data_IF_350551780718
#
_entry.id   IF_350551780718
#
_cell.length_a   1.000
_cell.length_b   1.000
_cell.length_c   1.000
_cell.angle_alpha   90.00
_cell.angle_beta   90.00
_cell.angle_gamma   90.00
#
_symmetry.space_group_name_H-M   'P 1'
#
loop_
_entity.id
_entity.type
_entity.pdbx_description
1 polymer ?
#
# COMPACT_ATOMS: atom_id res chain seq x y z
N UNK A 1 -27.00 16.72 14.32
CA UNK A 1 -26.66 14.80 14.23
C UNK A 1 -25.86 14.59 13.64
N UNK A 2 -25.43 14.89 12.47
CA UNK A 2 -24.38 13.82 11.60
C UNK A 2 -23.17 14.01 12.01
N UNK A 3 -22.30 14.80 12.69
CA UNK A 3 -20.82 14.70 13.44
C UNK A 3 -20.80 13.65 14.55
N UNK A 4 -21.92 13.34 15.00
CA UNK A 4 -21.61 12.34 16.31
C UNK A 4 -21.72 11.48 15.61
N UNK A 5 -22.70 10.71 15.02
CA UNK A 5 -22.96 9.31 14.42
C UNK A 5 -21.58 9.19 13.71
N UNK A 6 -21.30 10.08 12.94
CA UNK A 6 -19.94 9.59 12.12
C UNK A 6 -18.82 8.88 13.28
N UNK A 7 -18.39 9.98 14.31
CA UNK A 7 -17.56 9.67 15.55
C UNK A 7 -18.20 8.07 16.33
N UNK A 8 -19.25 7.93 16.53
CA UNK A 8 -18.91 6.45 16.81
C UNK A 8 -19.28 5.31 16.02
N UNK A 9 -19.47 5.86 14.80
CA UNK A 9 -19.39 4.69 13.93
C UNK A 9 -17.56 4.32 13.40
N UNK A 10 -16.97 5.73 13.59
CA UNK A 10 -15.47 5.31 13.83
C UNK A 10 -14.97 4.92 14.75
N UNK A 11 -15.53 5.47 15.81
CA UNK A 11 -15.04 4.58 17.32
C UNK A 11 -15.38 3.23 16.81
N UNK A 12 -16.49 2.20 17.26
CA UNK A 12 -16.55 1.41 16.67
C UNK A 12 -16.14 0.10 15.54
N UNK A 13 -15.36 1.18 14.77
CA UNK A 13 -14.78 0.57 13.37
C UNK A 13 -13.27 0.30 14.25
N UNK A 14 -12.81 1.52 14.93
CA UNK A 14 -11.36 1.30 15.31
C UNK A 14 -11.49 -0.41 16.44
N UNK A 15 -12.50 -0.01 17.45
CA UNK A 15 -12.47 -1.24 18.36
C UNK A 15 -13.03 -2.83 17.76
N UNK A 16 -13.75 -2.59 16.64
CA UNK A 16 -13.64 -3.60 15.68
C UNK A 16 -12.36 -4.45 15.37
N UNK A 17 -12.05 -3.05 14.41
CA UNK A 17 -10.69 -3.76 14.05
C UNK A 17 -9.62 -4.18 14.44
N UNK A 18 -9.27 -3.23 15.43
CA UNK A 18 -8.48 -3.28 16.58
C UNK A 18 -8.05 -3.42 18.15
N UNK A 19 -9.51 -3.71 18.45
CA UNK A 19 -9.45 -3.92 19.74
C UNK A 19 -9.07 -5.06 20.20
N UNK A 20 -8.88 -6.56 19.59
CA UNK A 20 -8.34 -7.30 19.56
C UNK A 20 -6.61 -7.44 19.58
N UNK A 21 -5.94 -6.01 19.70
CA UNK A 21 -4.53 -5.99 19.84
C UNK A 21 -4.36 -5.71 21.80
N UNK A 22 -5.54 -5.37 21.84
CA UNK A 22 -5.60 -5.05 23.47
C UNK A 22 -6.48 -5.87 23.98
N UNK A 23 -6.75 -7.65 23.85
CA UNK A 23 -7.03 -8.67 24.20
C UNK A 23 -5.98 -9.74 24.98
N UNK A 24 -6.41 -10.18 25.83
CA UNK A 24 -5.65 -11.21 26.49
C UNK A 24 -5.25 -12.17 25.69
N UNK A 25 -6.07 -12.84 24.68
CA UNK A 25 -5.72 -13.66 23.64
C UNK A 25 -4.43 -13.28 22.81
N UNK A 26 -4.39 -11.60 22.44
CA UNK A 26 -3.46 -11.11 21.91
C UNK A 26 -2.00 -11.39 22.74
N UNK A 27 -2.30 -10.87 23.48
CA UNK A 27 -0.90 -11.19 24.56
C UNK A 27 -0.42 -12.38 24.87
N UNK A 28 -1.30 -13.45 24.82
CA UNK A 28 -0.68 -14.73 25.32
C UNK A 28 0.25 -15.22 23.63
N UNK A 29 -0.58 -14.57 22.53
CA UNK A 29 -0.26 -15.40 21.15
C UNK A 29 1.42 -14.32 21.09
N UNK A 30 1.02 -13.42 21.56
CA UNK A 30 2.60 -12.63 21.25
C UNK A 30 3.86 -12.95 22.08
N UNK A 31 3.45 -13.63 23.59
CA UNK A 31 4.25 -14.02 24.03
C UNK A 31 4.53 -15.29 24.01
N UNK A 32 3.73 -16.12 23.31
CA UNK A 32 3.91 -17.39 22.74
C UNK A 32 4.81 -17.24 20.94
N UNK A 33 5.02 -16.13 20.49
CA UNK A 33 5.07 -15.96 18.94
C UNK A 33 6.80 -16.22 19.30
N UNK A 34 7.33 -17.47 19.24
CA UNK A 34 8.43 -17.86 18.82
C UNK A 34 9.03 -17.92 18.23
N UNK A 35 10.28 -19.38 17.95
CA UNK A 35 10.96 -19.45 17.09
C UNK A 35 9.89 -20.57 16.11
N UNK A 36 9.03 -21.23 17.50
CA UNK A 36 8.45 -22.71 16.81
C UNK A 36 7.04 -22.44 16.14
N UNK A 37 6.55 -20.57 15.65
CA UNK A 37 5.76 -20.53 14.48
C UNK A 37 6.91 -19.96 13.59
N UNK A 38 6.49 -21.23 12.27
CA UNK A 38 7.30 -20.89 10.89
C UNK A 38 6.77 -19.86 10.16
N UNK A 39 7.81 -18.53 9.91
CA UNK A 39 7.28 -18.04 8.80
C UNK A 39 7.48 -18.60 7.61
N UNK A 40 6.85 -18.57 6.66
CA UNK A 40 7.47 -19.18 5.36
C UNK A 40 7.06 -17.97 4.61
N UNK A 41 8.06 -17.61 3.61
CA UNK A 41 7.65 -16.97 2.19
C UNK A 41 7.10 -15.75 2.23
N UNK A 42 6.89 -15.16 3.22
CA UNK A 42 5.93 -13.85 3.68
C UNK A 42 5.74 -12.80 2.42
N UNK A 43 4.67 -12.47 1.97
CA UNK A 43 4.55 -11.48 0.44
C UNK A 43 4.39 -10.00 1.31
N UNK A 44 5.05 -8.99 -0.05
CA UNK A 44 4.68 -7.51 0.37
C UNK A 44 4.54 -7.05 -0.48
N UNK A 45 3.44 -6.70 -0.79
CA UNK A 45 2.83 -5.75 -1.74
C UNK A 45 2.94 -4.19 -1.65
N UNK A 46 3.93 -4.18 -2.88
CA UNK A 46 4.79 -2.26 -2.56
C UNK A 46 3.80 -1.51 -3.42
N UNK A 47 3.42 -0.19 -3.18
CA UNK A 47 2.70 0.72 -3.90
C UNK A 47 2.58 1.59 -3.58
N UNK A 48 1.92 3.04 -4.05
CA UNK A 48 1.99 4.41 -3.31
C UNK A 48 0.37 4.43 -3.21
N UNK A 49 -0.28 4.88 -2.67
CA UNK A 49 -1.49 4.96 -2.34
C UNK A 49 -2.35 4.83 -3.43
N UNK A 50 -3.70 3.93 -3.86
CA UNK A 50 -4.57 4.09 -5.13
C UNK A 50 -4.16 3.32 -6.16
N UNK A 51 -2.64 3.09 -6.14
CA UNK A 51 -2.03 2.15 -6.98
C UNK A 51 -2.78 0.64 -6.88
N UNK A 52 -3.60 0.16 -5.87
CA UNK A 52 -4.12 -1.28 -6.52
C UNK A 52 -3.78 -2.51 -5.89
N UNK A 53 -2.96 -2.14 -4.40
CA UNK A 53 -2.89 -2.82 -3.67
C UNK A 53 -3.66 -3.51 -2.73
N UNK A 54 -4.68 -2.66 -2.89
CA UNK A 54 -6.31 -3.41 -1.66
C UNK A 54 -7.23 -4.41 -2.88
N UNK A 55 -6.82 -3.73 -3.73
CA UNK A 55 -7.23 -5.25 -4.67
C UNK A 55 -6.49 -6.28 -5.18
N UNK A 56 -5.21 -6.32 -5.02
CA UNK A 56 -4.51 -7.52 -5.35
C UNK A 56 -4.44 -8.03 -4.04
N UNK A 57 -3.86 -7.18 -3.09
CA UNK A 57 -4.24 -8.03 -1.87
C UNK A 57 -5.64 -9.04 -1.55
N UNK A 58 -6.68 -8.60 -1.96
CA UNK A 58 -7.92 -9.35 -1.18
C UNK A 58 -8.08 -10.56 -2.27
N UNK A 59 -7.97 -10.35 -3.91
CA UNK A 59 -7.24 -11.39 -4.57
C UNK A 59 -7.19 -12.55 -4.22
N UNK A 60 -5.54 -12.38 -3.84
CA UNK A 60 -4.76 -13.74 -3.29
C UNK A 60 -5.42 -13.48 -2.08
N UNK A 61 -5.40 -13.19 -0.95
CA UNK A 61 -5.78 -13.52 0.47
C UNK A 61 -7.30 -14.97 0.17
N UNK A 62 -8.16 -14.66 -1.49
CA UNK A 62 -8.86 -15.86 -1.56
C UNK A 62 -8.27 -17.32 -1.53
N UNK A 63 -6.67 -17.16 -2.23
CA UNK A 63 -6.28 -18.52 -2.05
C UNK A 63 -6.61 -19.49 -0.88
N UNK A 64 -6.81 -18.76 0.43
CA UNK A 64 -6.94 -18.86 1.42
C UNK A 64 -5.73 -19.60 2.72
N UNK A 65 -4.71 -19.73 2.31
CA UNK A 65 -3.40 -19.37 3.47
C UNK A 65 -2.92 -18.30 3.57
N UNK A 66 -3.21 -17.45 2.56
CA UNK A 66 -2.67 -15.94 2.90
C UNK A 66 -3.47 -15.14 4.46
N UNK A 67 -2.57 -14.51 5.10
CA UNK A 67 -2.93 -14.22 6.41
C UNK A 67 -2.43 -12.79 6.91
N UNK A 68 -2.78 -11.41 6.61
CA UNK A 68 -2.54 -10.22 7.15
C UNK A 68 -2.14 -10.03 8.61
N UNK A 69 -1.90 -8.73 9.01
CA UNK A 69 -1.71 -8.15 10.07
C UNK A 69 -2.86 -8.35 10.83
N UNK A 70 -4.11 -8.06 10.52
CA UNK A 70 -5.83 -7.72 10.87
C UNK A 70 -6.58 -9.16 10.64
N UNK A 71 -6.22 -10.17 9.64
CA UNK A 71 -7.30 -11.07 9.75
C UNK A 71 -6.71 -12.17 8.88
N UNK A 72 -7.18 -13.27 9.22
CA UNK A 72 -7.25 -14.19 8.25
C UNK A 72 -8.04 -14.34 6.81
N UNK A 73 -7.93 -15.33 5.40
CA UNK A 73 -8.77 -15.06 4.52
C UNK A 73 -9.52 -14.62 4.49
N UNK A 74 -10.20 -14.77 5.05
CA UNK A 74 -12.04 -14.09 5.35
C UNK A 74 -12.23 -12.92 5.39
N UNK A 75 -11.24 -12.38 6.69
CA UNK A 75 -11.23 -10.79 6.89
C UNK A 75 -11.03 -9.74 6.64
N UNK A 76 -12.05 -9.16 5.76
CA UNK A 76 -11.78 -7.94 4.83
C UNK A 76 -11.97 -6.31 5.74
N UNK A 77 -10.60 -5.60 5.90
CA UNK A 77 -10.90 -4.30 6.16
C UNK A 77 -9.70 -3.87 5.14
N UNK A 78 -10.07 -2.53 4.55
CA UNK A 78 -9.02 -1.28 4.21
C UNK A 78 -7.98 -1.44 5.08
N UNK A 79 -7.69 -1.56 6.08
CA UNK A 79 -6.65 -0.98 7.01
C UNK A 79 -5.85 -2.13 7.74
N UNK A 80 -5.85 -3.40 7.22
CA UNK A 80 -5.02 -4.29 7.43
C UNK A 80 -3.45 -4.64 7.29
N UNK A 81 -3.22 -3.18 6.86
CA UNK A 81 -1.64 -3.40 6.74
C UNK A 81 -0.87 -3.39 8.62
N UNK A 82 0.19 -3.58 8.47
CA UNK A 82 1.69 -3.64 9.31
C UNK A 82 1.59 -2.22 10.08
N UNK A 83 2.10 -1.02 9.48
CA UNK A 83 2.00 0.37 9.15
C UNK A 83 0.94 1.04 10.15
N UNK A 84 -0.70 0.13 10.26
CA UNK A 84 -1.69 0.96 10.09
C UNK A 84 -2.15 0.34 11.36
N UNK A 85 -2.05 -1.19 12.13
CA UNK A 85 -2.79 -1.85 12.64
C UNK A 85 -1.55 -1.66 14.37
N UNK A 86 -0.29 -1.90 14.29
CA UNK A 86 0.39 -1.73 14.87
C UNK A 86 1.32 -0.42 15.25
N UNK A 87 0.69 0.65 14.37
CA UNK A 87 1.28 1.92 14.14
C UNK A 87 1.74 2.19 15.52
N UNK A 88 1.14 2.22 16.75
CA UNK A 88 0.96 3.21 18.03
C UNK A 88 1.86 1.30 18.67
N UNK A 89 2.50 1.00 18.53
CA UNK A 89 3.35 0.23 19.23
C UNK A 89 4.51 -0.30 18.45
N UNK A 90 4.48 -0.12 16.98
CA UNK A 90 6.00 0.05 16.49
C UNK A 90 6.56 1.13 16.44
N UNK A 91 8.00 0.96 16.49
CA UNK A 91 8.71 2.27 15.77
C UNK A 91 8.61 2.53 14.77
N UNK A 92 9.35 3.66 14.63
CA UNK A 92 8.96 4.34 12.98
C UNK A 92 9.74 3.70 11.72
N UNK A 93 10.07 2.64 12.17
CA UNK A 93 10.58 1.84 11.05
C UNK A 93 9.66 0.95 10.58
N UNK A 94 8.73 0.52 10.98
CA UNK A 94 7.28 -0.36 10.91
C UNK A 94 6.39 1.01 10.48
N UNK A 95 6.04 2.04 11.61
CA UNK A 95 5.18 3.14 11.44
C UNK A 95 4.67 3.46 10.33
N UNK A 96 3.98 3.64 9.87
CA UNK A 96 3.33 4.41 8.72
C UNK A 96 3.57 6.17 8.88
N UNK A 97 3.52 7.23 8.13
CA UNK A 97 3.53 8.20 8.39
C UNK A 97 1.79 8.87 9.70
N UNK A 98 0.97 8.20 9.36
CA UNK A 98 0.18 8.63 10.27
C UNK A 98 0.14 9.27 11.86
N UNK A 99 1.42 8.54 12.42
CA UNK A 99 1.66 8.54 13.60
C UNK A 99 3.38 9.21 14.10
N UNK A 100 3.59 9.54 13.07
CA UNK A 100 5.11 9.78 12.78
C UNK A 100 5.60 10.93 13.01
N UNK A 101 4.68 12.22 12.74
CA UNK A 101 5.15 13.98 12.51
C UNK A 101 4.11 14.41 12.68
N UNK A 102 3.78 14.76 14.05
CA UNK A 102 2.85 15.86 14.41
C UNK A 102 3.15 17.38 14.27
N UNK A 103 4.37 17.47 13.74
CA UNK A 103 4.97 18.77 13.50
C UNK A 103 5.78 18.87 12.82
N UNK A 104 5.42 18.09 11.48
CA UNK A 104 5.86 18.35 10.04
C UNK A 104 5.34 20.50 9.30
N UNK A 105 5.97 20.83 9.21
CA UNK A 105 5.70 22.49 8.89
C UNK A 105 4.60 22.47 7.69
N UNK A 106 4.95 21.65 6.86
CA UNK A 106 3.58 21.74 5.65
C UNK A 106 2.85 20.07 5.93
N UNK A 107 3.28 19.63 6.53
CA UNK A 107 2.42 17.78 6.19
C UNK A 107 1.84 17.53 7.71
N UNK A 108 1.38 18.61 8.89
CA UNK A 108 1.36 18.67 9.96
C UNK A 108 -0.18 17.92 10.19
N UNK A 109 0.26 16.50 10.81
CA UNK A 109 -0.72 15.72 11.61
C UNK A 109 -0.65 14.64 10.89
N UNK A 110 -1.39 13.84 11.68
CA UNK A 110 -1.02 12.12 11.44
C UNK A 110 -1.63 11.38 10.24
N UNK A 111 -1.42 12.52 8.76
CA UNK A 111 -2.29 12.28 7.73
C UNK A 111 -0.93 12.54 6.76
N UNK A 112 0.42 12.39 6.67
CA UNK A 112 1.16 12.28 5.53
C UNK A 112 1.39 10.88 4.90
N UNK A 113 0.51 10.57 4.23
CA UNK A 113 0.81 9.55 3.03
C UNK A 113 1.62 9.75 1.86
N UNK A 114 2.03 11.57 2.07
CA UNK A 114 3.47 11.23 0.98
C UNK A 114 4.84 11.21 1.34
N UNK A 115 5.18 10.52 1.93
CA UNK A 115 6.51 10.10 2.92
C UNK A 115 7.96 9.72 2.10
N UNK A 116 7.32 9.59 0.94
CA UNK A 116 8.59 10.04 -0.11
C UNK A 116 8.24 11.19 -0.76
N UNK A 117 7.79 12.45 -0.40
CA UNK A 117 8.12 13.47 -0.68
C UNK A 117 9.70 14.07 0.26
N UNK A 118 10.04 15.14 -0.62
CA UNK A 118 11.42 15.12 -0.33
C UNK A 118 12.01 15.42 1.10
N UNK A 119 10.79 16.23 1.75
CA UNK A 119 10.98 16.48 3.16
C UNK A 119 11.23 15.50 3.78
N UNK A 120 9.56 14.59 3.68
CA UNK A 120 9.65 13.08 4.55
C UNK A 120 10.77 12.31 4.23
N UNK A 121 11.13 12.04 3.18
CA UNK A 121 11.87 10.86 2.63
C UNK A 121 13.40 11.00 3.50
N UNK A 122 14.12 11.60 4.19
CA UNK A 122 15.16 11.41 4.72
C UNK A 122 14.68 10.68 6.22
N UNK A 123 13.40 10.63 6.50
CA UNK A 123 12.45 9.99 7.92
C UNK A 123 12.42 8.91 7.26
N UNK A 124 12.14 8.31 6.46
CA UNK A 124 11.06 7.65 6.10
C UNK A 124 11.94 5.98 5.60
N UNK A 125 12.98 6.36 4.94
CA UNK A 125 14.00 5.63 4.19
C UNK A 125 14.86 4.93 5.44
N UNK A 126 14.32 3.56 5.07
CA UNK A 126 15.17 2.79 5.97
C UNK A 126 15.79 1.58 4.66
N UNK A 127 17.28 1.36 5.11
CA UNK A 127 17.80 0.33 4.64
C UNK A 127 18.36 -0.72 5.16
N UNK A 128 19.29 -1.88 4.72
CA UNK A 128 19.56 -3.10 5.15
C UNK A 128 20.76 -2.67 6.28
N UNK A 129 21.10 -1.02 6.48
CA UNK A 129 22.34 -0.92 7.62
C UNK A 129 21.05 -0.14 8.91
N UNK A 130 20.42 0.24 8.59
CA UNK A 130 19.69 -0.02 9.76
C UNK A 130 18.53 -0.68 10.65
N UNK A 131 19.22 -1.68 10.00
CA UNK A 131 18.74 -3.45 10.63
C UNK A 131 19.25 -3.47 12.44
N UNK A 132 18.63 -3.91 13.22
CA UNK A 132 19.29 -3.90 14.31
C UNK A 132 18.66 -5.34 15.26
N UNK A 133 19.35 -6.03 15.63
CA UNK A 133 18.82 -7.30 16.38
C UNK A 133 17.42 -7.14 16.88
N UNK A 134 17.29 -6.10 17.30
CA UNK A 134 15.51 -5.78 18.30
C UNK A 134 14.86 -5.69 17.14
N UNK A 135 15.02 -4.60 16.32
CA UNK A 135 14.07 -4.46 15.41
C UNK A 135 13.35 -5.36 14.27
N UNK A 136 14.82 -6.80 14.03
CA UNK A 136 14.42 -7.71 13.41
C UNK A 136 13.03 -9.13 13.99
N UNK A 137 13.91 -8.87 15.51
CA UNK A 137 12.72 -9.32 16.49
C UNK A 137 11.41 -8.86 16.68
N UNK A 138 11.33 -7.77 16.77
CA UNK A 138 9.63 -7.18 16.90
C UNK A 138 9.05 -7.17 15.35
N UNK A 139 9.23 -7.18 14.41
CA UNK A 139 9.26 -7.54 12.82
C UNK A 139 8.40 -9.17 12.79
N UNK A 140 9.99 -10.09 13.12
CA UNK A 140 9.84 -10.91 13.40
C UNK A 140 8.25 -12.02 13.68
N UNK A 141 8.34 -11.55 15.53
CA UNK A 141 7.55 -11.55 16.22
C UNK A 141 6.04 -11.32 16.03
N UNK A 142 5.92 -9.73 15.12
CA UNK A 142 4.72 -9.41 14.92
C UNK A 142 4.18 -10.17 13.46
N UNK A 143 5.07 -10.43 12.63
CA UNK A 143 4.43 -11.51 12.28
C UNK A 143 3.66 -12.87 12.61
N UNK A 144 4.29 -13.81 13.38
CA UNK A 144 4.34 -15.00 13.88
C UNK A 144 3.27 -15.03 15.03
N UNK A 145 2.78 -13.54 15.57
CA UNK A 145 1.59 -13.19 16.32
C UNK A 145 0.80 -13.29 15.34
N UNK A 146 0.69 -12.38 14.13
CA UNK A 146 -0.40 -12.33 12.81
C UNK A 146 -0.89 -14.41 12.52
N UNK A 147 0.44 -14.81 12.46
CA UNK A 147 0.12 -16.04 11.85
C UNK A 147 -0.83 -16.88 12.73
N UNK A 148 -0.38 -16.51 14.27
CA UNK A 148 -1.24 -17.83 15.45
C UNK A 148 -2.03 -16.93 15.65
N UNK A 149 -2.47 -15.44 15.57
CA UNK A 149 -3.86 -15.24 16.16
C UNK A 149 -4.95 -15.13 14.77
N UNK A 150 -4.71 -15.85 13.74
CA UNK A 150 -5.36 -15.34 12.65
C UNK A 150 -5.52 -16.69 11.59
N UNK A 151 -4.58 -17.99 12.04
CA UNK A 151 -4.44 -18.98 11.25
C UNK A 151 -6.13 -20.18 10.89
N UNK A 152 -7.09 -19.31 11.99
CA UNK A 152 -8.22 -20.15 11.80
C UNK A 152 -8.27 -21.63 11.09
N UNK A 153 -7.36 -22.77 11.76
CA UNK A 153 -7.33 -23.81 11.94
C UNK A 153 -6.69 -23.90 10.51
N UNK A 154 -5.80 -23.24 9.58
CA UNK A 154 -4.35 -23.04 8.14
C UNK A 154 -3.79 -24.11 9.08
N UNK A 155 -2.95 -25.27 8.56
CA UNK A 155 -1.97 -25.80 8.59
C UNK A 155 -0.60 -25.21 8.61
N UNK A 156 -0.06 -24.48 7.15
CA UNK A 156 0.73 -24.14 6.64
C UNK A 156 0.16 -22.61 6.58
N UNK A 157 0.18 -21.35 7.26
CA UNK A 157 -0.52 -20.07 6.94
C UNK A 157 0.85 -19.57 6.36
N UNK A 158 0.58 -18.47 5.58
CA UNK A 158 1.84 -17.50 5.18
C UNK A 158 1.55 -15.75 5.70
N UNK A 159 2.34 -15.09 5.44
CA UNK A 159 2.02 -13.68 5.86
C UNK A 159 1.89 -13.22 4.50
N UNK A 160 0.95 -11.97 4.69
CA UNK A 160 0.79 -10.85 3.43
C UNK A 160 0.98 -9.97 4.03
N UNK A 161 1.38 -8.80 3.50
CA UNK A 161 1.45 -7.16 3.68
C UNK A 161 1.30 -6.47 2.71
N UNK A 162 0.89 -5.32 2.57
CA UNK A 162 0.78 -3.94 2.01
C UNK A 162 0.61 -2.91 2.27
N UNK A 163 1.47 -2.87 3.29
CA UNK A 163 2.03 -1.65 4.60
C UNK A 163 2.53 -0.71 2.87
N UNK A 164 2.11 0.39 2.81
CA UNK A 164 2.41 1.59 1.45
C UNK A 164 3.41 2.31 1.88
N UNK A 165 4.21 2.62 3.03
CA UNK A 165 5.66 2.61 3.32
C UNK A 165 6.85 1.67 3.31
N UNK A 166 6.59 0.65 3.24
CA UNK A 166 7.37 -0.31 3.02
C UNK A 166 8.31 -0.27 1.62
N UNK A 167 7.54 0.26 0.37
CA UNK A 167 8.07 0.83 -0.63
C UNK A 167 9.29 1.02 -0.07
N UNK A 168 9.77 2.30 0.63
CA UNK A 168 10.56 3.19 1.07
C UNK A 168 12.00 2.20 1.79
N UNK A 169 11.67 0.79 2.24
CA UNK A 169 11.96 -0.16 2.97
C UNK A 169 12.49 -1.38 2.36
N UNK A 170 12.23 -1.49 1.10
CA UNK A 170 12.46 -2.92 0.93
C UNK A 170 13.56 -3.64 1.09
N UNK A 171 15.07 -2.96 1.14
CA UNK A 171 16.19 -3.44 1.73
C UNK A 171 16.45 -3.59 3.42
N UNK A 172 15.51 -2.81 3.94
CA UNK A 172 15.48 -3.19 5.59
C UNK A 172 14.59 -4.21 5.66
N UNK A 173 13.22 -4.69 5.06
CA UNK A 173 12.39 -5.87 5.58
C UNK A 173 13.06 -6.96 4.48
N UNK A 174 13.98 -6.96 3.80
CA UNK A 174 14.72 -8.18 3.03
C UNK A 174 16.02 -8.86 3.61
N UNK A 175 16.87 -7.56 4.26
CA UNK A 175 17.38 -8.27 5.30
C UNK A 175 17.22 -8.70 6.83
N UNK A 176 15.88 -7.90 7.51
CA UNK A 176 15.20 -9.01 8.15
C UNK A 176 14.58 -10.37 8.06
N UNK A 177 14.32 -10.58 6.81
CA UNK A 177 13.45 -11.25 6.73
C UNK A 177 14.47 -12.86 5.36
N UNK A 178 15.19 -12.40 5.72
CA UNK A 178 16.87 -13.16 4.21
C UNK A 178 16.45 -14.79 4.49
N UNK A 179 16.28 -15.22 6.22
CA UNK A 179 15.74 -16.47 6.10
C UNK A 179 14.98 -16.89 6.09
N UNK A 180 14.14 -16.29 5.17
CA UNK A 180 12.56 -17.00 4.86
C UNK A 180 12.00 -16.48 4.26
N UNK A 181 12.80 -16.39 2.73
CA UNK A 181 12.30 -16.05 1.27
C UNK A 181 11.88 -15.30 1.22
N UNK A 182 11.61 -13.69 1.38
CA UNK A 182 10.27 -12.67 1.73
C UNK A 182 9.79 -12.49 -0.26
N UNK A 183 8.81 -12.42 -0.53
CA UNK A 183 8.12 -12.23 -1.94
C UNK A 183 7.63 -10.80 -1.61
N UNK A 184 8.47 -10.11 -3.00
CA UNK A 184 8.22 -8.52 -2.87
C UNK A 184 7.30 -8.48 -4.44
N UNK A 185 6.39 -7.59 -4.58
CA UNK A 185 5.79 -7.43 -5.82
C UNK A 185 5.47 -6.02 -5.78
N UNK A 186 6.18 -5.13 -6.42
CA UNK A 186 5.68 -3.83 -6.75
C UNK A 186 4.53 -3.47 -7.71
N UNK A 187 3.86 -2.97 -7.26
CA UNK A 187 2.32 -2.53 -8.18
C UNK A 187 2.26 -1.23 -8.28
N UNK A 188 2.92 -0.33 -9.26
CA UNK A 188 2.93 0.69 -10.02
C UNK A 188 1.36 0.74 -10.57
N UNK A 189 1.03 2.25 -10.64
CA UNK A 189 0.04 2.96 -11.63
C UNK A 189 0.45 3.80 -12.07
N UNK A 190 -0.17 3.85 -13.21
CA UNK A 190 0.27 5.55 -14.20
C UNK A 190 0.44 6.72 -13.32
N UNK A 191 1.75 6.67 -13.78
CA UNK A 191 2.26 7.58 -12.86
C UNK A 191 1.51 9.02 -12.91
N UNK A 192 1.31 9.76 -13.83
CA UNK A 192 0.39 11.12 -14.53
C UNK A 192 -0.87 10.81 -13.70
N UNK A 193 -1.31 9.87 -13.67
CA UNK A 193 -2.98 9.75 -12.87
C UNK A 193 -2.27 9.57 -11.76
N UNK A 194 -1.55 8.76 -11.19
CA UNK A 194 -1.24 8.56 -9.92
C UNK A 194 -1.49 9.76 -9.07
N UNK A 195 -0.45 10.98 -9.87
CA UNK A 195 -0.17 12.38 -9.07
C UNK A 195 -1.14 12.52 -9.36
N UNK A 196 -2.25 13.13 -10.24
CA UNK A 196 -3.33 14.18 -10.28
C UNK A 196 -4.08 13.56 -9.31
N UNK A 197 -4.38 12.06 -9.74
CA UNK A 197 -5.38 12.03 -8.70
C UNK A 197 -5.14 11.70 -7.12
N UNK A 198 -3.60 11.54 -6.62
CA UNK A 198 -4.10 12.57 -5.58
C UNK A 198 -3.43 13.25 -4.78
N UNK A 199 -3.15 14.04 -5.87
CA UNK A 199 -3.31 15.92 -5.96
C UNK A 199 -4.48 16.84 -5.61
N UNK A 200 -5.95 15.97 -6.40
CA UNK A 200 -6.70 16.55 -6.15
C UNK A 200 -7.52 15.96 -4.69
N UNK A 201 -6.98 15.22 -3.83
CA UNK A 201 -7.59 14.66 -2.72
C UNK A 201 -8.49 13.17 -2.97
N UNK A 202 -8.30 12.52 -4.01
CA UNK A 202 -9.02 11.30 -4.24
C UNK A 202 -7.60 10.22 -3.02
N UNK A 203 -6.50 10.61 -2.63
CA UNK A 203 -5.94 10.21 -1.71
C UNK A 203 -6.93 10.81 -0.29
N UNK A 204 -7.21 9.99 0.86
CA UNK A 204 -7.85 10.79 1.99
C UNK A 204 -6.92 11.18 2.71
N UNK A 205 -5.70 11.81 2.62
CA UNK A 205 -4.41 12.38 3.17
C UNK A 205 -4.71 13.78 2.51
N UNK A 206 -4.74 13.76 1.35
CA UNK A 206 -4.28 14.88 0.48
C UNK A 206 -5.87 15.80 0.73
N UNK A 207 -7.00 15.58 1.01
CA UNK A 207 -8.15 15.89 1.37
C UNK A 207 -7.60 16.95 2.63
N UNK A 208 -6.72 16.86 3.50
CA UNK A 208 -6.67 17.94 4.34
C UNK A 208 -5.78 18.91 4.14
N UNK A 209 -5.01 18.85 2.97
CA UNK A 209 -4.02 19.67 2.16
C UNK A 209 -5.05 20.67 1.47
N UNK A 210 -6.03 20.26 0.47
CA UNK A 210 -7.30 21.17 0.57
C UNK A 210 -7.20 22.31 0.69
N UNK A 211 -7.03 23.47 0.38
CA UNK A 211 -7.07 24.80 0.97
C UNK A 211 -6.17 25.11 1.94
N UNK A 212 -4.67 24.94 2.19
CA UNK A 212 -4.06 24.81 2.65
C UNK A 212 -2.38 25.05 1.66
N UNK A 213 -2.86 24.16 0.70
CA UNK A 213 -1.70 24.47 -0.25
C UNK A 213 -2.50 24.02 -1.47
N UNK A 214 -1.92 24.88 -2.61
CA UNK A 214 -2.00 25.20 -3.83
C UNK A 214 -2.26 23.68 -4.64
N UNK A 215 -2.63 24.09 -5.80
CA UNK A 215 -2.96 22.10 -6.56
C UNK A 215 -1.66 21.99 -7.16
N UNK A 216 -0.84 23.25 -7.35
CA UNK A 216 0.97 22.76 -7.92
C UNK A 216 1.81 22.41 -7.01
N UNK A 217 1.54 23.14 -5.65
CA UNK A 217 2.15 22.30 -4.66
C UNK A 217 1.93 20.82 -4.21
N UNK A 218 0.54 20.68 -4.38
CA UNK A 218 0.29 18.93 -4.01
C UNK A 218 0.70 18.37 -5.06
N UNK A 219 0.91 18.65 -6.42
CA UNK A 219 0.78 18.12 -7.78
C UNK A 219 2.22 17.57 -7.47
N UNK A 220 3.65 18.91 -7.04
CA UNK A 220 4.62 18.60 -6.53
C UNK A 220 5.12 17.77 -5.72
N UNK A 221 4.45 17.23 -4.37
CA UNK A 221 4.94 16.61 -3.04
C UNK A 221 4.53 15.32 -3.73
N UNK A 222 3.02 15.51 -4.53
CA UNK A 222 2.70 13.86 -5.29
C UNK A 222 3.80 13.26 -6.36
N UNK A 223 4.65 13.85 -7.01
CA UNK A 223 5.61 13.50 -7.73
C UNK A 223 6.66 13.33 -7.08
N UNK A 224 7.39 13.50 -6.45
CA UNK A 224 8.11 13.44 -5.37
C UNK A 224 7.60 12.26 -4.87
N UNK A 225 6.76 12.55 -3.63
CA UNK A 225 6.50 10.59 -3.59
C UNK A 225 6.50 9.54 -4.10
N UNK A 226 5.92 9.80 -5.45
CA UNK A 226 5.97 8.84 -6.89
C UNK A 226 7.24 8.72 -6.91
N UNK A 227 8.03 9.26 -7.49
CA UNK A 227 9.37 9.05 -7.81
C UNK A 227 10.08 8.83 -6.83
N UNK A 228 10.45 9.17 -5.59
CA UNK A 228 11.30 8.67 -5.15
C UNK A 228 10.67 7.15 -4.49
N UNK A 229 9.79 7.25 -4.14
CA UNK A 229 8.69 5.27 -3.83
C UNK A 229 9.26 4.41 -4.45
N UNK A 230 9.20 4.52 -6.42
CA UNK A 230 9.05 3.75 -6.92
C UNK A 230 11.15 3.46 -6.93
N UNK A 231 11.37 4.71 -7.58
CA UNK A 231 13.17 5.03 -7.73
C UNK A 231 13.87 3.87 -6.54
N UNK A 232 13.68 3.98 -5.30
CA UNK A 232 14.15 3.16 -4.28
C UNK A 232 14.10 2.25 -4.51
N UNK A 233 12.09 1.01 -4.57
CA UNK A 233 11.95 -0.26 -3.99
C UNK A 233 12.74 -0.78 -5.82
N UNK A 234 13.11 0.04 -7.00
CA UNK A 234 13.66 -0.87 -8.07
C UNK A 234 14.91 -0.72 -7.93
N UNK A 235 15.99 0.50 -7.33
CA UNK A 235 17.12 -0.02 -6.77
C UNK A 235 17.63 -0.87 -5.83
N UNK A 236 16.83 -0.93 -4.52
CA UNK A 236 16.87 -1.81 -3.62
C UNK A 236 16.68 -3.18 -4.50
N UNK A 237 15.73 -3.35 -5.30
CA UNK A 237 15.46 -4.53 -6.00
C UNK A 237 16.48 -5.06 -6.93
N UNK A 238 17.31 -4.09 -7.61
CA UNK A 238 18.88 -4.70 -8.31
C UNK A 238 19.58 -4.52 -7.44
N UNK A 239 20.27 -3.60 -6.40
CA UNK A 239 21.16 -3.91 -5.70
C UNK A 239 21.46 -5.07 -4.57
N UNK A 240 20.10 -5.66 -4.66
CA UNK A 240 20.27 -6.50 -3.82
C UNK A 240 19.69 -8.42 -4.43
N UNK A 241 20.08 -8.22 -5.76
CA UNK A 241 19.47 -9.42 -6.60
C UNK A 241 18.09 -10.02 -6.15
N UNK A 242 17.20 -9.16 -6.09
CA UNK A 242 15.55 -9.47 -5.62
C UNK A 242 14.83 -9.71 -6.65
N UNK A 243 14.32 -10.92 -7.06
CA UNK A 243 13.30 -11.05 -7.84
C UNK A 243 12.20 -10.67 -7.40
N UNK A 244 11.73 -8.95 -8.15
CA UNK A 244 10.75 -8.53 -7.84
C UNK A 244 9.64 -7.98 -9.13
N UNK A 245 8.71 -8.68 -9.45
CA UNK A 245 7.89 -8.46 -10.51
C UNK A 245 7.26 -7.03 -10.24
N UNK A 246 7.35 -6.23 -11.50
CA UNK A 246 6.43 -5.39 -11.50
C UNK A 246 4.82 -5.31 -12.12
N UNK A 247 4.19 -5.21 -11.66
CA UNK A 247 2.29 -5.64 -11.47
C UNK A 247 1.41 -3.73 -12.18
N UNK A 248 1.69 -4.11 -13.60
CA UNK A 248 0.68 -2.66 -13.36
C UNK A 248 -0.35 -2.51 -13.09
N UNK A 249 -1.26 -1.72 -12.48
CA UNK A 249 -2.60 -2.17 -11.78
C UNK A 249 -2.97 -1.72 -13.32
N UNK A 250 -3.38 -1.28 -14.15
CA UNK A 250 -4.05 -1.33 -15.84
C UNK A 250 -3.95 -2.65 -16.07
N UNK A 251 -2.88 -3.69 -15.68
CA UNK A 251 -2.68 -5.11 -16.51
C UNK A 251 -4.08 -6.08 -15.47
N UNK A 252 -3.70 -5.48 -13.83
CA UNK A 252 -4.46 -6.18 -13.24
C UNK A 252 -5.83 -5.99 -13.37
N UNK A 253 -6.98 -4.67 -13.95
CA UNK A 253 -7.94 -4.47 -14.27
C UNK A 253 -8.17 -4.84 -15.56
N UNK A 254 -6.77 -4.95 -16.33
CA UNK A 254 -7.96 -5.31 -18.16
C UNK A 254 -7.22 -6.75 -18.31
N UNK A 255 -6.50 -7.65 -17.65
CA UNK A 255 -6.29 -9.21 -17.75
C UNK A 255 -6.14 -9.72 -16.25
N UNK A 256 -7.03 -9.30 -15.50
CA UNK A 256 -7.03 -9.84 -14.09
C UNK A 256 -6.59 -11.51 -13.57
N UNK A 257 -7.04 -12.09 -14.85
CA UNK A 257 -6.49 -14.02 -14.79
C UNK A 257 -4.84 -14.08 -14.60
N UNK A 258 -4.65 -13.46 -16.00
CA UNK A 258 -3.05 -13.34 -16.55
C UNK A 258 -2.50 -12.88 -15.20
N UNK A 259 -2.93 -12.01 -15.00
CA UNK A 259 -1.94 -10.97 -13.53
C UNK A 259 -1.67 -12.01 -12.77
N UNK A 260 -3.01 -12.20 -11.95
CA UNK A 260 -3.08 -12.82 -10.90
C UNK A 260 -2.43 -13.87 -10.95
N UNK A 261 -2.18 -15.42 -12.05
CA UNK A 261 -1.67 -16.15 -12.26
C UNK A 261 -0.16 -15.72 -12.25
N UNK A 262 0.62 -15.22 -12.94
CA UNK A 262 1.66 -15.11 -12.81
C UNK A 262 2.27 -14.14 -11.25
N UNK A 263 1.58 -13.81 -10.61
CA UNK A 263 1.62 -13.07 -9.64
C UNK A 263 1.55 -14.32 -8.54
N UNK A 264 0.50 -15.34 -8.47
CA UNK A 264 0.18 -16.34 -7.96
C UNK A 264 1.39 -17.17 -8.19
N UNK A 265 2.37 -17.93 -9.36
CA UNK A 265 3.27 -18.43 -10.04
C UNK A 265 4.61 -17.84 -9.20
N UNK A 266 4.89 -16.50 -8.84
CA UNK A 266 6.47 -16.09 -8.51
C UNK A 266 6.33 -16.05 -6.93
N UNK A 267 5.06 -15.96 -6.33
CA UNK A 267 4.85 -16.20 -4.67
C UNK A 267 4.72 -17.81 -4.36
N UNK A 268 4.36 -18.70 -5.13
CA UNK A 268 4.32 -20.13 -4.98
C UNK A 268 3.17 -20.49 -4.69
N UNK A 269 2.26 -19.30 -4.80
CA UNK A 269 0.48 -20.04 -4.63
C UNK A 269 0.08 -20.41 -5.83
N UNK A 270 -1.42 -21.47 -5.05
CA UNK A 270 -2.31 -22.04 -6.60
C UNK A 270 -3.28 -20.78 -6.53
N UNK A 271 -3.18 -20.87 -8.32
CA UNK A 271 -3.79 -19.82 -8.36
C UNK A 271 -5.51 -20.69 -8.97
N UNK A 272 -6.59 -19.94 -8.22
CA UNK A 272 -7.87 -20.37 -8.23
C UNK A 272 -8.80 -19.40 -9.06
N UNK A 273 -9.13 -19.49 -10.50
CA UNK A 273 -10.19 -18.39 -11.08
C UNK A 273 -11.13 -17.63 -10.00
N UNK A 274 -11.84 -18.81 -8.84
CA UNK A 274 -12.32 -18.07 -7.80
C UNK A 274 -11.96 -17.20 -7.16
N UNK A 275 -10.51 -16.88 -7.32
CA UNK A 275 -9.73 -15.62 -6.76
C UNK A 275 -10.23 -14.54 -7.16
N UNK A 276 -10.77 -14.65 -8.61
CA UNK A 276 -11.04 -12.97 -9.11
C UNK A 276 -12.33 -12.76 -8.59
N UNK A 277 -12.58 -11.33 -8.52
CA UNK A 277 -14.44 -11.06 -8.04
C UNK A 277 -15.05 -11.51 -9.48
N UNK A 278 -16.62 -11.78 -8.70
CA UNK A 278 -17.43 -12.34 -9.66
C UNK A 278 -19.03 -11.88 -8.95
N UNK A 279 -20.17 -11.74 -9.38
CA UNK A 279 -21.30 -11.71 -8.86
C UNK A 279 -21.57 -12.67 -7.73
N UNK A 280 -21.29 -13.86 -7.66
CA UNK A 280 -21.49 -14.19 -6.47
C UNK A 280 -20.58 -14.23 -5.36
N UNK A 281 -19.89 -13.75 -5.15
CA UNK A 281 -18.51 -13.15 -4.26
C UNK A 281 -19.33 -11.81 -3.87
N UNK A 282 -19.39 -11.77 -2.61
CA UNK A 282 -20.03 -11.05 -1.43
C UNK A 282 -19.02 -9.91 -0.63
N UNK A 283 -17.69 -10.11 -1.07
CA UNK A 283 -16.97 -9.48 -0.87
C UNK A 283 -16.60 -7.57 -0.96
N UNK A 284 -16.43 -7.02 0.27
CA UNK A 284 -16.12 -5.69 -0.25
C UNK A 284 -15.13 -4.84 -0.60
N UNK A 285 -15.34 -5.02 -1.95
CA UNK A 285 -14.27 -4.25 -2.93
C UNK A 285 -14.57 -3.27 -2.66
N UNK A 286 -13.47 -2.24 -1.96
CA UNK A 286 -13.44 -0.87 -1.64
C UNK A 286 -14.19 -0.05 -0.53
N UNK A 287 -15.50 -0.70 -0.21
CA UNK A 287 -16.37 -0.29 1.07
C UNK A 287 -15.82 -0.79 2.01
N UNK A 288 -15.93 -0.78 3.52
CA UNK A 288 -15.25 -1.19 4.76
C UNK A 288 -16.73 -2.24 5.37
N UNK A 289 -18.05 -1.57 4.78
CA UNK A 289 -19.04 -1.78 5.53
C UNK A 289 -20.32 -2.38 5.17
N UNK A 290 -20.03 -2.89 3.63
CA UNK A 290 -21.35 -3.70 2.93
C UNK A 290 -20.51 -5.01 2.21
N UNK A 291 -21.16 -5.98 2.35
CA UNK A 291 -20.91 -7.07 1.26
C UNK A 291 -21.77 -7.16 0.10
N UNK A 292 -20.29 -5.90 -0.26
CA UNK A 292 -21.02 -5.80 -1.80
C UNK A 292 -19.81 -6.49 -3.12
N UNK A 293 -20.39 -7.22 -3.92
CA UNK A 293 -19.49 -7.34 -5.10
C UNK A 293 -19.25 -6.08 -6.31
N UNK A 294 -18.36 -6.08 -6.63
CA UNK A 294 -17.78 -5.23 -7.55
C UNK A 294 -16.49 -5.23 -8.39
N UNK A 295 -17.33 -5.87 -9.71
CA UNK A 295 -16.85 -6.14 -10.72
C UNK A 295 -15.31 -4.85 -10.72
N UNK A 296 -14.46 -5.76 -11.39
CA UNK A 296 -13.05 -5.30 -11.70
C UNK A 296 -13.26 -4.27 -12.89
N UNK A 297 -12.67 -3.15 -12.61
CA UNK A 297 -13.31 -1.91 -13.70
C UNK A 297 -12.24 -1.47 -14.42
N UNK A 298 -11.76 -1.92 -15.89
CA UNK A 298 -10.82 -1.63 -16.95
C UNK A 298 -10.61 0.51 -17.52
N UNK A 299 -11.58 0.46 -17.46
CA UNK A 299 -10.97 2.04 -17.33
C UNK A 299 -11.47 3.31 -16.17
N UNK A 300 -10.51 2.60 -15.21
CA UNK A 300 -10.34 3.74 -14.12
C UNK A 300 -9.50 4.66 -14.11
N UNK A 301 -8.73 4.77 -15.14
CA UNK A 301 -7.93 5.86 -15.49
C UNK A 301 -8.26 6.87 -16.78
N UNK A 302 -9.23 6.42 -17.18
CA UNK A 302 -10.04 7.91 -18.54
C UNK A 302 -10.72 9.06 -17.89
N UNK A 303 -11.09 9.24 -16.64
CA UNK A 303 -11.84 10.30 -15.95
C UNK A 303 -10.16 11.10 -15.76
N UNK A 304 -9.27 10.85 -15.32
CA UNK A 304 -8.01 11.46 -15.05
C UNK A 304 -7.10 11.77 -16.12
N UNK A 305 -6.90 10.73 -16.86
CA UNK A 305 -6.43 11.10 -18.22
C UNK A 305 -6.51 12.38 -19.01
N UNK A 306 -8.14 12.17 -18.95
CA UNK A 306 -9.21 13.48 -19.81
C UNK A 306 -8.63 14.76 -19.04
N UNK A 307 -7.99 15.00 -17.64
CA UNK A 307 -7.54 16.34 -16.49
C UNK A 307 -6.23 16.50 -16.54
N UNK A 308 -5.44 15.58 -17.85
CA UNK A 308 -3.80 16.05 -17.52
C UNK A 308 -3.78 16.88 -18.27
N UNK A 309 -2.70 18.57 -17.12
CA UNK A 309 -2.18 19.63 -18.36
C UNK A 309 -1.44 19.76 -18.59
N UNK A 310 -0.65 20.28 -19.04
CA UNK A 310 0.48 20.44 -19.79
C UNK A 310 1.45 20.39 -18.19
N UNK A 311 1.16 21.16 -17.42
CA UNK A 311 2.27 21.81 -16.14
C UNK A 311 2.13 20.12 -15.64
N UNK A 312 0.97 19.46 -15.65
CA UNK A 312 1.21 17.84 -14.31
C UNK A 312 2.36 17.19 -15.23
N UNK A 313 2.23 16.97 -16.39
CA UNK A 313 2.99 16.32 -17.06
C UNK A 313 4.39 16.34 -17.29
N UNK A 314 4.80 17.91 -17.59
CA UNK A 314 6.01 18.27 -17.21
C UNK A 314 6.68 18.07 -15.77
N UNK A 315 5.98 18.27 -14.98
CA UNK A 315 6.20 17.78 -12.85
C UNK A 315 6.47 16.22 -13.13
N UNK A 316 5.84 15.59 -13.72
CA UNK A 316 5.69 14.14 -13.41
C UNK A 316 7.22 13.63 -14.31
N UNK A 317 7.08 14.06 -15.78
CA UNK A 317 8.54 13.83 -16.21
C UNK A 317 9.67 14.16 -15.86
N UNK A 318 9.63 15.42 -14.65
CA UNK A 318 10.70 15.83 -13.82
C UNK A 318 11.08 14.81 -12.95
N UNK A 319 10.03 14.63 -11.90
CA UNK A 319 10.06 13.58 -10.82
C UNK A 319 10.21 12.38 -11.05
N UNK A 320 9.39 11.56 -12.07
CA UNK A 320 9.87 10.32 -12.56
C UNK A 320 9.91 10.16 -13.56
N UNK A 321 10.72 10.54 -14.37
CA UNK A 321 10.89 10.28 -15.59
C UNK A 321 12.15 9.15 -15.53
N UNK A 322 12.75 9.22 -15.15
CA UNK A 322 13.61 7.89 -14.75
C UNK A 322 13.38 6.91 -14.35
N UNK A 323 11.76 6.50 -13.75
CA UNK A 323 11.36 5.50 -13.40
C UNK A 323 10.19 4.90 -13.95
N UNK A 324 9.63 5.86 -15.42
CA UNK A 324 8.62 5.70 -15.87
C UNK A 324 8.55 4.86 -16.77
N UNK A 325 9.46 4.22 -17.85
CA UNK A 325 9.58 3.53 -18.58
C UNK A 325 10.06 1.89 -17.65
N UNK A 326 10.89 1.97 -16.50
CA UNK A 326 11.15 0.52 -16.03
C UNK A 326 10.06 -0.14 -15.40
N UNK A 327 8.74 0.69 -14.83
CA UNK A 327 7.46 0.58 -14.75
C UNK A 327 6.43 0.31 -15.73
N UNK A 328 7.62 0.16 -17.12
CA UNK A 328 6.51 -0.75 -18.10
C UNK A 328 5.53 0.75 -18.50
N UNK A 329 5.62 2.08 -18.41
CA UNK A 329 5.11 2.92 -18.95
C UNK A 329 5.44 3.63 -19.95
N UNK A 330 5.13 4.84 -20.68
CA UNK A 330 5.73 5.64 -21.73
C UNK A 330 5.49 6.89 -21.11
N UNK A 331 6.30 7.90 -21.50
CA UNK A 331 6.69 9.18 -20.97
C UNK A 331 5.38 9.21 -22.33
N UNK A 332 4.94 10.67 -21.51
CA UNK A 332 3.89 11.50 -22.13
C UNK A 332 4.56 12.93 -22.86
N UNK A 333 4.46 13.56 -23.86
CA UNK A 333 4.88 14.53 -24.68
C UNK A 333 3.93 15.57 -23.78
N UNK A 334 4.42 16.89 -23.79
CA UNK A 334 4.02 18.14 -23.18
C UNK A 334 2.85 18.33 -23.76
N UNK A 335 2.97 18.26 -25.23
CA UNK A 335 1.52 18.25 -26.18
C UNK A 335 0.44 16.94 -26.37
N UNK A 336 0.54 16.47 -25.70
CA UNK A 336 -0.66 15.26 -25.32
C UNK A 336 -1.47 15.79 -23.81
N UNK A 337 -1.34 16.58 -23.87
CA UNK A 337 -1.88 17.78 -22.77
C UNK A 337 -3.50 17.98 -23.36
N UNK A 338 -4.83 17.26 -22.32
CA UNK A 338 -5.87 17.06 -22.85
C UNK A 338 -6.59 18.98 -22.58
N UNK A 339 -6.16 19.48 -21.72
CA UNK A 339 -6.32 20.65 -21.13
C UNK A 339 -5.68 22.28 -20.83
N UNK A 340 -5.92 22.74 -22.38
CA UNK A 340 -5.35 23.99 -22.17
C UNK A 340 -4.98 25.18 -21.21
N UNK A 341 -6.23 24.97 -20.67
CA UNK A 341 -6.41 25.83 -19.16
C UNK A 341 -5.69 25.41 -17.53
N UNK A 342 -4.79 26.15 -17.10
CA UNK A 342 -3.92 25.48 -15.84
C UNK A 342 -5.56 25.32 -14.84
N UNK A 343 -5.44 24.14 -14.23
CA UNK A 343 -6.17 23.27 -13.17
C UNK A 343 -6.66 24.45 -11.81
N UNK A 344 -6.25 25.53 -11.61
CA UNK A 344 -6.76 26.81 -10.83
C UNK A 344 -7.87 27.17 -10.81
N UNK A 345 -8.67 27.20 -12.25
CA UNK A 345 -9.80 27.58 -11.94
C UNK A 345 -10.85 26.47 -12.33
N UNK A 346 -10.27 24.83 -12.23
CA UNK A 346 -11.16 23.48 -11.91
C UNK A 346 -11.55 23.50 -11.22
N UNK A 347 -11.21 23.49 -9.72
CA UNK A 347 -11.28 23.05 -8.46
C UNK A 347 -11.95 24.47 -7.59
N UNK A 348 -12.25 25.65 -7.80
CA UNK A 348 -12.82 26.20 -7.23
C UNK A 348 -14.01 25.90 -6.68
#
# INVERSE_FOLDING_TARGET
>A
MSGLLKKAERCAYVARSFGWIASPRYWFNYLRAGESVRIDRPVFLLGTQGGGLTLLSRIMRREGSLISGAGGPRYWTAADEIQNIYGCRLPLEFAGARWAYPDHPVLKGPLSWCYGADTLYPQYRRTEKHVTPQLADLLKRTIRTSLLQHREGLANPRFIDKSQCYILRVAFIAEILKSFDPKFVLVPRDPYVSVYRAAIGNARDMKALIGKLSIRDRLKVCAEHYGNCMRDALADSDRLGLKMPVVRFEDLVETPEATVREVCDFCELAFDPDMLPHEHHRLPFGSRFRDRWFPVRSNVNQRYEDKLDRFTIELVNQYCGDVIERLGYRRRAESESTIEEPLEQVVS
#
